data_IF_293586897774
#
_entry.id   IF_293586897774
#
_cell.length_a   1.000
_cell.length_b   1.000
_cell.length_c   1.000
_cell.angle_alpha   90.00
_cell.angle_beta   90.00
_cell.angle_gamma   90.00
#
_symmetry.space_group_name_H-M   'P 1'
#
loop_
_entity.id
_entity.type
_entity.pdbx_description
1 polymer ?
2 polymer ?
3 polymer ?
4 non-polymer ?
5 water ?
#
loop_
_entity_poly.entity_id
_entity_poly.type
_entity_poly.pdbx_seq_one_letter_code
_entity_poly.pdbx_strand_id
3 'polyribonucleotide' '(GDP)GGCCGGGCGCGGUGGCGCGCGCCUGUAGUCCCAGCUACUCGGGAGGCUC' ?
#
# COMPACT_ATOMS: atom_id res chain seq x y z
N UNK A 1 -8.34 -27.10 -18.50
CA UNK A 1 -8.34 -25.91 -19.36
C UNK A 1 -7.04 -25.15 -19.15
N UNK A 2 -6.70 -24.26 -20.08
CA UNK A 2 -5.50 -23.45 -19.98
C UNK A 2 -6.02 -22.06 -19.64
N UNK A 3 -5.19 -21.21 -19.06
CA UNK A 3 -5.63 -19.85 -18.72
C UNK A 3 -4.72 -18.78 -19.35
N UNK A 4 -5.30 -17.63 -19.65
CA UNK A 4 -4.56 -16.52 -20.28
C UNK A 4 -4.02 -15.46 -19.33
N UNK A 5 -4.36 -15.54 -18.06
CA UNK A 5 -3.87 -14.58 -17.08
C UNK A 5 -3.56 -15.29 -15.78
N UNK A 6 -2.41 -14.96 -15.19
CA UNK A 6 -1.99 -15.57 -13.94
C UNK A 6 -3.02 -15.37 -12.84
N UNK A 7 -3.71 -14.25 -12.89
CA UNK A 7 -4.73 -13.94 -11.89
C UNK A 7 -5.71 -15.10 -11.72
N UNK A 8 -6.46 -15.41 -12.79
CA UNK A 8 -7.45 -16.48 -12.76
C UNK A 8 -6.87 -17.79 -12.29
N UNK A 9 -5.98 -18.32 -13.12
CA UNK A 9 -5.30 -19.57 -12.86
C UNK A 9 -4.85 -19.73 -11.41
N UNK A 10 -4.40 -18.64 -10.81
CA UNK A 10 -3.95 -18.69 -9.43
C UNK A 10 -5.01 -19.25 -8.51
N UNK A 11 -6.09 -18.50 -8.31
CA UNK A 11 -7.17 -18.97 -7.43
C UNK A 11 -7.72 -20.27 -7.96
N UNK A 12 -7.93 -20.32 -9.27
CA UNK A 12 -8.44 -21.53 -9.87
C UNK A 12 -7.61 -22.66 -9.29
N UNK A 13 -6.29 -22.54 -9.41
CA UNK A 13 -5.39 -23.56 -8.91
C UNK A 13 -5.46 -23.72 -7.39
N UNK A 14 -5.29 -22.63 -6.67
CA UNK A 14 -5.34 -22.67 -5.20
C UNK A 14 -6.61 -23.31 -4.67
N UNK A 15 -7.75 -22.91 -5.24
CA UNK A 15 -9.06 -23.45 -4.85
C UNK A 15 -9.09 -24.96 -5.07
N UNK A 16 -8.64 -25.37 -6.24
CA UNK A 16 -8.59 -26.78 -6.63
C UNK A 16 -7.76 -27.58 -5.63
N UNK A 17 -6.61 -27.03 -5.26
CA UNK A 17 -5.75 -27.71 -4.31
C UNK A 17 -6.51 -27.80 -2.99
N UNK A 18 -7.16 -26.70 -2.64
CA UNK A 18 -7.91 -26.62 -1.40
C UNK A 18 -8.97 -27.70 -1.22
N UNK A 19 -9.69 -27.99 -2.30
CA UNK A 19 -10.77 -28.99 -2.29
C UNK A 19 -10.29 -30.44 -2.25
N UNK A 20 -9.00 -30.62 -2.02
CA UNK A 20 -8.36 -31.94 -1.95
C UNK A 20 -6.84 -31.81 -1.79
N UNK A 21 -6.40 -31.37 -0.61
CA UNK A 21 -4.96 -31.22 -0.37
C UNK A 21 -4.27 -32.54 -0.16
N UNK A 22 -4.45 -33.48 -1.07
CA UNK A 22 -3.80 -34.79 -0.94
C UNK A 22 -3.60 -35.50 -2.26
N UNK A 23 -4.52 -35.26 -3.21
CA UNK A 23 -4.42 -35.86 -4.53
C UNK A 23 -3.71 -34.87 -5.41
N UNK A 24 -4.10 -33.61 -5.27
CA UNK A 24 -3.52 -32.53 -6.07
C UNK A 24 -1.99 -32.53 -6.07
N UNK A 25 -1.45 -32.11 -7.21
CA UNK A 25 -0.02 -32.02 -7.44
C UNK A 25 0.28 -30.90 -8.46
N UNK A 26 1.42 -30.25 -8.31
CA UNK A 26 1.81 -29.16 -9.21
C UNK A 26 3.19 -29.41 -9.82
N UNK A 27 3.26 -29.33 -11.15
CA UNK A 27 4.52 -29.54 -11.83
C UNK A 27 4.90 -28.26 -12.58
N UNK A 28 6.20 -28.09 -12.80
CA UNK A 28 6.73 -26.93 -13.49
C UNK A 28 7.79 -27.43 -14.50
N UNK A 29 7.76 -26.87 -15.71
CA UNK A 29 8.68 -27.25 -16.78
C UNK A 29 9.25 -26.04 -17.47
N UNK A 30 10.55 -25.91 -17.35
CA UNK A 30 11.27 -24.82 -17.94
C UNK A 30 12.24 -25.33 -19.00
N UNK A 31 12.20 -24.74 -20.18
CA UNK A 31 13.10 -25.12 -21.27
C UNK A 31 13.80 -23.81 -21.60
N UNK A 32 15.08 -23.72 -21.24
CA UNK A 32 15.84 -22.51 -21.49
C UNK A 32 15.95 -22.23 -22.97
N UNK A 33 16.28 -23.27 -23.72
CA UNK A 33 16.48 -23.15 -25.15
C UNK A 33 15.28 -22.64 -25.94
N UNK A 34 14.08 -22.78 -25.40
CA UNK A 34 12.92 -22.29 -26.13
C UNK A 34 12.40 -21.01 -25.50
N UNK A 35 12.87 -20.73 -24.31
CA UNK A 35 12.47 -19.51 -23.63
C UNK A 35 11.04 -19.46 -23.15
N UNK A 36 10.59 -20.52 -22.50
CA UNK A 36 9.23 -20.53 -21.96
C UNK A 36 9.09 -21.39 -20.71
N UNK A 37 8.12 -21.02 -19.90
CA UNK A 37 7.81 -21.67 -18.65
C UNK A 37 6.47 -22.34 -18.84
N UNK A 38 6.04 -23.15 -17.88
CA UNK A 38 4.75 -23.83 -17.99
C UNK A 38 4.33 -24.50 -16.71
N UNK A 39 3.35 -23.91 -16.03
CA UNK A 39 2.86 -24.47 -14.77
C UNK A 39 1.54 -25.19 -15.00
N UNK A 40 1.40 -26.33 -14.35
CA UNK A 40 0.19 -27.13 -14.48
C UNK A 40 -0.16 -27.71 -13.13
N UNK A 41 -1.44 -27.69 -12.79
CA UNK A 41 -1.88 -28.29 -11.54
C UNK A 41 -2.95 -29.31 -11.87
N UNK A 42 -2.69 -30.57 -11.49
CA UNK A 42 -3.59 -31.70 -11.73
C UNK A 42 -4.16 -32.36 -10.49
N UNK A 43 -5.13 -33.23 -10.76
CA UNK A 43 -5.84 -34.03 -9.77
C UNK A 43 -5.90 -35.43 -10.37
N UNK A 44 -5.32 -35.55 -11.57
CA UNK A 44 -5.28 -36.80 -12.34
C UNK A 44 -6.67 -37.09 -12.85
N UNK A 45 -7.40 -36.01 -13.08
CA UNK A 45 -8.75 -36.06 -13.58
C UNK A 45 -9.11 -34.64 -13.98
N UNK A 46 -8.56 -33.67 -13.24
CA UNK A 46 -8.76 -32.24 -13.57
C UNK A 46 -7.34 -31.68 -13.82
N UNK A 47 -7.23 -30.76 -14.77
CA UNK A 47 -5.94 -30.21 -15.12
C UNK A 47 -5.95 -28.74 -15.53
N UNK A 48 -5.18 -27.94 -14.79
CA UNK A 48 -5.08 -26.52 -15.07
C UNK A 48 -3.71 -26.26 -15.66
N UNK A 49 -3.65 -25.32 -16.61
CA UNK A 49 -2.41 -25.05 -17.28
C UNK A 49 -2.14 -23.61 -17.63
N UNK A 50 -0.94 -23.14 -17.29
CA UNK A 50 -0.49 -21.78 -17.60
C UNK A 50 0.81 -21.81 -18.37
N UNK A 51 0.84 -21.12 -19.51
CA UNK A 51 2.06 -21.09 -20.32
C UNK A 51 2.55 -19.64 -20.45
N UNK A 52 3.87 -19.45 -20.39
CA UNK A 52 4.44 -18.09 -20.52
C UNK A 52 5.82 -18.06 -21.12
N UNK A 53 6.21 -16.86 -21.56
CA UNK A 53 7.53 -16.62 -22.11
C UNK A 53 7.92 -15.20 -21.71
N UNK A 54 7.19 -14.66 -20.72
CA UNK A 54 7.38 -13.33 -20.14
C UNK A 54 8.15 -13.47 -18.82
N UNK A 55 9.30 -12.83 -18.69
CA UNK A 55 10.09 -12.96 -17.45
C UNK A 55 9.33 -12.42 -16.25
N UNK A 56 8.46 -11.48 -16.54
CA UNK A 56 7.66 -10.86 -15.51
C UNK A 56 6.92 -11.91 -14.69
N UNK A 57 6.89 -13.15 -15.19
CA UNK A 57 6.16 -14.22 -14.52
C UNK A 57 6.91 -15.14 -13.56
N UNK A 58 8.20 -15.37 -13.80
CA UNK A 58 8.97 -16.26 -12.95
C UNK A 58 8.78 -15.99 -11.47
N UNK A 59 8.64 -14.72 -11.11
CA UNK A 59 8.47 -14.37 -9.70
C UNK A 59 7.06 -14.74 -9.28
N UNK A 60 6.08 -14.39 -10.10
CA UNK A 60 4.70 -14.71 -9.77
C UNK A 60 4.63 -16.21 -9.47
N UNK A 61 5.39 -17.02 -10.20
CA UNK A 61 5.36 -18.45 -9.94
C UNK A 61 6.17 -18.86 -8.71
N UNK A 62 7.44 -18.47 -8.65
CA UNK A 62 8.27 -18.85 -7.50
C UNK A 62 7.48 -18.54 -6.25
N UNK A 63 6.60 -17.55 -6.34
CA UNK A 63 5.77 -17.18 -5.21
C UNK A 63 4.72 -18.25 -4.98
N UNK A 64 3.93 -18.51 -6.02
CA UNK A 64 2.88 -19.51 -5.99
C UNK A 64 3.42 -20.77 -5.32
N UNK A 65 4.59 -21.22 -5.76
CA UNK A 65 5.21 -22.41 -5.18
C UNK A 65 5.37 -22.18 -3.70
N UNK A 66 6.08 -21.11 -3.37
CA UNK A 66 6.32 -20.76 -1.99
C UNK A 66 5.01 -20.70 -1.23
N UNK A 67 3.93 -20.36 -1.92
CA UNK A 67 2.62 -20.31 -1.27
C UNK A 67 2.12 -21.73 -1.05
N UNK A 68 2.06 -22.51 -2.11
CA UNK A 68 1.60 -23.88 -1.94
C UNK A 68 2.46 -24.61 -0.92
N UNK A 69 3.75 -24.30 -0.91
CA UNK A 69 4.62 -24.99 0.03
C UNK A 69 4.30 -24.67 1.48
N UNK A 70 3.54 -23.59 1.69
CA UNK A 70 3.19 -23.20 3.04
C UNK A 70 2.01 -24.01 3.54
N UNK A 71 0.98 -24.15 2.71
CA UNK A 71 -0.18 -24.94 3.09
C UNK A 71 0.27 -26.35 3.42
N UNK A 72 1.02 -26.94 2.51
CA UNK A 72 1.48 -28.31 2.71
C UNK A 72 2.22 -28.51 4.01
N UNK A 73 2.69 -27.43 4.61
CA UNK A 73 3.47 -27.60 5.83
C UNK A 73 2.87 -27.03 7.11
N UNK A 74 1.64 -26.55 7.05
CA UNK A 74 1.00 -26.04 8.26
C UNK A 74 0.05 -27.11 8.77
N UNK B 1 14.30 -42.53 -3.15
CA UNK B 1 15.31 -42.17 -2.10
C UNK B 1 15.44 -40.67 -1.89
N UNK B 2 15.19 -40.24 -0.65
CA UNK B 2 15.25 -38.83 -0.30
C UNK B 2 16.67 -38.30 -0.08
N UNK B 3 16.83 -37.01 -0.36
CA UNK B 3 18.11 -36.31 -0.20
C UNK B 3 17.94 -35.27 0.90
N UNK B 4 19.03 -34.95 1.60
CA UNK B 4 18.98 -33.96 2.67
C UNK B 4 18.59 -32.64 2.02
N UNK B 5 17.77 -31.85 2.71
CA UNK B 5 17.31 -30.55 2.19
C UNK B 5 18.34 -29.75 1.42
N UNK B 6 19.48 -29.50 2.06
CA UNK B 6 20.57 -28.74 1.42
C UNK B 6 21.04 -29.40 0.12
N UNK B 7 21.50 -30.64 0.24
CA UNK B 7 21.95 -31.40 -0.92
C UNK B 7 20.95 -31.26 -2.07
N UNK B 8 19.67 -31.44 -1.76
CA UNK B 8 18.65 -31.34 -2.78
C UNK B 8 18.85 -30.10 -3.59
N UNK B 9 18.88 -28.96 -2.91
CA UNK B 9 19.05 -27.67 -3.56
C UNK B 9 20.33 -27.58 -4.40
N UNK B 10 21.37 -28.33 -4.05
CA UNK B 10 22.57 -28.28 -4.87
C UNK B 10 22.40 -29.10 -6.16
N UNK B 11 21.86 -30.30 -6.04
CA UNK B 11 21.62 -31.14 -7.22
C UNK B 11 20.69 -30.39 -8.17
N UNK B 12 19.65 -29.77 -7.60
CA UNK B 12 18.70 -29.05 -8.42
C UNK B 12 19.40 -27.97 -9.22
N UNK B 13 20.18 -27.12 -8.52
CA UNK B 13 20.95 -26.04 -9.17
C UNK B 13 21.74 -26.61 -10.33
N UNK B 14 22.27 -27.80 -10.11
CA UNK B 14 23.04 -28.52 -11.12
C UNK B 14 22.15 -28.97 -12.29
N UNK B 15 20.96 -29.51 -11.99
CA UNK B 15 20.08 -29.92 -13.08
C UNK B 15 19.89 -28.76 -14.02
N UNK B 16 19.49 -27.63 -13.48
CA UNK B 16 19.27 -26.45 -14.30
C UNK B 16 20.50 -26.13 -15.14
N UNK B 17 21.66 -26.19 -14.52
CA UNK B 17 22.87 -25.88 -15.23
C UNK B 17 23.12 -26.79 -16.42
N UNK B 18 22.82 -28.08 -16.26
CA UNK B 18 23.01 -29.07 -17.33
C UNK B 18 21.98 -28.95 -18.43
N UNK B 19 20.80 -28.46 -18.10
CA UNK B 19 19.75 -28.33 -19.08
C UNK B 19 19.71 -27.00 -19.81
N UNK B 20 20.66 -26.11 -19.55
CA UNK B 20 20.61 -24.85 -20.27
C UNK B 20 20.76 -25.08 -21.76
N UNK B 21 21.91 -25.59 -22.18
CA UNK B 21 22.16 -25.79 -23.60
C UNK B 21 20.99 -26.25 -24.41
N UNK B 22 20.31 -27.29 -23.94
CA UNK B 22 19.15 -27.88 -24.64
C UNK B 22 18.62 -29.08 -23.85
N UNK B 23 17.53 -28.86 -23.11
CA UNK B 23 16.93 -29.92 -22.30
C UNK B 23 15.75 -29.33 -21.54
N UNK B 24 15.28 -29.95 -20.46
CA UNK B 24 14.16 -29.34 -19.72
C UNK B 24 14.22 -29.80 -18.29
N UNK B 25 13.77 -28.94 -17.39
CA UNK B 25 13.77 -29.28 -15.98
C UNK B 25 12.33 -29.43 -15.51
N UNK B 26 12.04 -30.50 -14.78
CA UNK B 26 10.68 -30.64 -14.29
C UNK B 26 10.74 -30.63 -12.75
N UNK B 27 9.87 -29.85 -12.12
CA UNK B 27 9.86 -29.80 -10.67
C UNK B 27 8.43 -30.03 -10.21
N UNK B 28 8.20 -31.00 -9.33
CA UNK B 28 6.83 -31.29 -8.86
C UNK B 28 6.73 -31.25 -7.34
N UNK B 29 5.59 -30.75 -6.87
CA UNK B 29 5.34 -30.56 -5.44
C UNK B 29 4.03 -31.22 -4.97
N UNK B 30 4.09 -32.04 -3.93
CA UNK B 30 2.91 -32.75 -3.42
C UNK B 30 2.99 -33.04 -1.91
N UNK B 31 1.85 -33.07 -1.23
CA UNK B 31 1.79 -33.37 0.20
C UNK B 31 2.31 -34.79 0.50
N UNK B 32 3.32 -34.88 1.37
CA UNK B 32 3.93 -36.16 1.72
C UNK B 32 3.18 -36.84 2.85
N UNK B 33 2.94 -38.14 2.71
CA UNK B 33 2.23 -38.91 3.74
C UNK B 33 2.19 -40.41 3.42
N UNK B 53 3.43 -33.12 9.38
CA UNK B 53 3.14 -32.57 8.06
C UNK B 53 4.36 -32.12 7.27
N UNK B 54 4.46 -32.63 6.05
CA UNK B 54 5.58 -32.31 5.17
C UNK B 54 5.07 -32.21 3.75
N UNK B 55 5.98 -32.01 2.82
CA UNK B 55 5.62 -31.93 1.42
C UNK B 55 6.82 -32.40 0.63
N UNK B 56 6.56 -33.31 -0.30
CA UNK B 56 7.59 -33.90 -1.14
C UNK B 56 7.89 -32.97 -2.29
N UNK B 57 9.15 -32.89 -2.67
CA UNK B 57 9.56 -32.02 -3.76
C UNK B 57 10.46 -32.85 -4.65
N UNK B 58 10.12 -32.93 -5.93
CA UNK B 58 10.92 -33.72 -6.85
C UNK B 58 11.25 -32.93 -8.11
N UNK B 59 12.39 -33.25 -8.70
CA UNK B 59 12.81 -32.59 -9.92
C UNK B 59 13.65 -33.55 -10.75
N UNK B 60 13.49 -33.45 -12.07
CA UNK B 60 14.24 -34.31 -12.98
C UNK B 60 14.44 -33.65 -14.34
N UNK B 61 15.41 -34.16 -15.09
CA UNK B 61 15.72 -33.62 -16.41
C UNK B 61 15.22 -34.56 -17.49
N UNK B 62 14.60 -35.66 -17.05
CA UNK B 62 14.09 -36.66 -17.96
C UNK B 62 14.59 -38.00 -17.47
N UNK B 63 15.90 -38.10 -17.26
CA UNK B 63 16.54 -39.33 -16.81
C UNK B 63 16.89 -39.31 -15.32
N UNK B 64 17.82 -38.43 -14.95
CA UNK B 64 18.27 -38.27 -13.54
C UNK B 64 17.11 -37.74 -12.71
N UNK B 65 16.92 -38.26 -11.51
CA UNK B 65 15.80 -37.83 -10.68
C UNK B 65 16.15 -37.54 -9.21
N UNK B 66 15.87 -36.33 -8.74
CA UNK B 66 16.15 -35.95 -7.35
C UNK B 66 14.88 -35.59 -6.59
N UNK B 67 14.85 -35.89 -5.29
CA UNK B 67 13.69 -35.61 -4.46
C UNK B 67 14.04 -35.27 -3.00
N UNK B 68 13.11 -34.61 -2.30
CA UNK B 68 13.35 -34.25 -0.92
C UNK B 68 12.06 -33.91 -0.21
N UNK B 69 12.10 -33.97 1.12
CA UNK B 69 10.95 -33.66 1.94
C UNK B 69 11.23 -32.42 2.80
N UNK B 70 10.34 -31.44 2.74
CA UNK B 70 10.51 -30.21 3.51
C UNK B 70 9.39 -30.10 4.53
N UNK B 71 9.79 -29.89 5.79
CA UNK B 71 8.88 -29.78 6.95
C UNK B 71 8.81 -28.37 7.49
N UNK B 72 8.05 -28.18 8.58
CA UNK B 72 7.93 -26.85 9.19
C UNK B 72 9.25 -26.55 9.85
N UNK B 73 9.92 -27.61 10.30
CA UNK B 73 11.22 -27.44 10.95
C UNK B 73 12.17 -26.75 9.99
N UNK B 74 12.03 -27.04 8.70
CA UNK B 74 12.92 -26.51 7.67
C UNK B 74 12.41 -25.57 6.57
N UNK B 75 11.11 -25.27 6.53
CA UNK B 75 10.55 -24.40 5.49
C UNK B 75 11.29 -23.08 5.31
N UNK B 76 11.70 -22.45 6.41
CA UNK B 76 12.35 -21.16 6.33
C UNK B 76 13.68 -21.18 5.60
N UNK B 77 14.68 -21.86 6.13
CA UNK B 77 15.95 -21.86 5.43
C UNK B 77 15.75 -22.28 3.97
N UNK B 78 14.88 -23.25 3.77
CA UNK B 78 14.58 -23.81 2.46
C UNK B 78 13.87 -22.89 1.46
N UNK B 79 12.76 -22.27 1.87
CA UNK B 79 12.03 -21.39 0.94
C UNK B 79 12.95 -20.33 0.34
N UNK B 80 13.61 -19.55 1.18
CA UNK B 80 14.49 -18.51 0.65
C UNK B 80 15.51 -19.10 -0.32
N UNK B 81 16.15 -20.19 0.08
CA UNK B 81 17.13 -20.83 -0.79
C UNK B 81 16.46 -21.30 -2.07
N UNK B 82 15.36 -22.04 -1.92
CA UNK B 82 14.64 -22.53 -3.08
C UNK B 82 14.19 -21.36 -3.95
N UNK B 83 13.73 -20.29 -3.31
CA UNK B 83 13.29 -19.10 -4.01
C UNK B 83 14.40 -18.50 -4.86
N UNK B 84 15.58 -18.39 -4.27
CA UNK B 84 16.69 -17.82 -5.00
C UNK B 84 17.00 -18.72 -6.18
N UNK B 85 17.01 -20.02 -5.93
CA UNK B 85 17.33 -20.96 -7.00
C UNK B 85 16.42 -20.81 -8.22
N UNK B 86 15.10 -20.81 -7.99
CA UNK B 86 14.21 -20.67 -9.11
C UNK B 86 14.40 -19.36 -9.84
N UNK B 87 14.44 -18.26 -9.11
CA UNK B 87 14.58 -16.96 -9.77
C UNK B 87 15.77 -16.74 -10.68
N UNK B 88 16.96 -17.01 -10.18
CA UNK B 88 18.18 -16.83 -10.94
C UNK B 88 18.38 -17.80 -12.09
N UNK B 89 17.86 -19.03 -11.93
CA UNK B 89 18.02 -20.00 -12.98
C UNK B 89 17.00 -20.05 -14.11
N UNK B 90 15.92 -19.29 -14.03
CA UNK B 90 14.95 -19.32 -15.12
C UNK B 90 15.07 -18.01 -15.92
N UNK B 91 16.15 -17.86 -16.65
CA UNK B 91 16.37 -16.60 -17.36
C UNK B 91 15.95 -16.36 -18.83
N UNK B 92 15.99 -17.40 -19.65
CA UNK B 92 15.66 -17.24 -21.05
C UNK B 92 14.44 -16.44 -21.49
N UNK B 93 13.43 -16.31 -20.64
CA UNK B 93 12.18 -15.62 -20.98
C UNK B 93 12.28 -14.20 -21.55
N UNK B 94 11.17 -13.66 -22.05
CA UNK B 94 11.15 -12.30 -22.62
C UNK B 94 11.17 -11.25 -21.51
N UNK C 4 -21.54 36.44 -4.57
CA UNK C 4 -21.66 35.20 -5.41
C UNK C 4 -21.14 33.91 -4.73
N UNK C 5 -20.52 33.03 -5.51
CA UNK C 5 -20.01 31.77 -4.98
C UNK C 5 -19.28 31.88 -3.65
N UNK C 6 -18.22 32.68 -3.58
CA UNK C 6 -17.49 32.82 -2.32
C UNK C 6 -18.28 33.62 -1.31
N UNK C 7 -18.79 34.77 -1.74
CA UNK C 7 -19.57 35.66 -0.87
C UNK C 7 -20.82 34.93 -0.37
N UNK C 8 -21.39 34.10 -1.22
CA UNK C 8 -22.58 33.35 -0.83
C UNK C 8 -22.12 32.25 0.12
N UNK C 9 -21.16 31.46 -0.34
CA UNK C 9 -20.62 30.36 0.45
C UNK C 9 -20.39 30.71 1.92
N UNK C 10 -19.60 31.75 2.16
CA UNK C 10 -19.31 32.14 3.54
C UNK C 10 -20.62 32.29 4.34
N UNK C 11 -21.62 32.93 3.74
CA UNK C 11 -22.89 33.11 4.43
C UNK C 11 -23.36 31.75 4.93
N UNK C 12 -23.58 30.81 4.03
CA UNK C 12 -24.06 29.48 4.40
C UNK C 12 -23.24 28.87 5.55
N UNK C 13 -21.92 29.04 5.47
CA UNK C 13 -21.02 28.51 6.48
C UNK C 13 -21.26 29.17 7.83
N UNK C 14 -21.30 30.49 7.83
CA UNK C 14 -21.52 31.25 9.05
C UNK C 14 -22.94 31.05 9.57
N UNK C 15 -23.74 30.38 8.77
CA UNK C 15 -25.11 30.06 9.12
C UNK C 15 -25.02 28.78 9.97
N UNK C 16 -24.17 27.84 9.53
CA UNK C 16 -23.94 26.57 10.23
C UNK C 16 -23.21 26.78 11.52
N UNK C 17 -22.21 27.66 11.49
CA UNK C 17 -21.47 27.92 12.70
C UNK C 17 -22.41 28.42 13.80
N UNK C 18 -23.37 29.27 13.43
CA UNK C 18 -24.31 29.86 14.39
C UNK C 18 -25.43 28.89 14.82
N UNK C 19 -25.97 28.13 13.86
CA UNK C 19 -27.03 27.15 14.08
C UNK C 19 -26.67 26.27 15.29
N UNK C 20 -25.41 25.87 15.36
CA UNK C 20 -24.89 25.06 16.47
C UNK C 20 -23.38 25.06 16.37
N UNK C 21 -22.73 26.03 17.00
CA UNK C 21 -21.28 26.20 17.02
C UNK C 21 -20.53 25.14 17.79
N UNK C 22 -21.24 24.11 18.24
CA UNK C 22 -20.61 23.05 19.02
C UNK C 22 -20.60 21.71 18.27
N UNK C 23 -21.35 21.62 17.16
CA UNK C 23 -21.41 20.38 16.40
C UNK C 23 -20.71 20.47 15.05
N UNK C 24 -20.44 21.69 14.59
CA UNK C 24 -19.78 21.87 13.30
C UNK C 24 -18.28 22.13 13.48
N UNK C 25 -17.52 21.97 12.38
CA UNK C 25 -16.08 22.18 12.38
C UNK C 25 -15.72 22.68 11.00
N UNK C 26 -14.48 23.15 10.84
CA UNK C 26 -14.03 23.67 9.54
C UNK C 26 -12.63 23.19 9.10
N UNK C 27 -12.60 22.39 8.04
CA UNK C 27 -11.34 21.85 7.51
C UNK C 27 -10.74 22.81 6.48
N UNK C 28 -9.45 22.67 6.22
CA UNK C 28 -8.77 23.54 5.27
C UNK C 28 -7.59 22.77 4.64
N UNK C 29 -7.78 22.27 3.43
CA UNK C 29 -6.78 21.44 2.74
C UNK C 29 -5.89 22.07 1.68
N UNK C 30 -4.64 22.31 2.04
CA UNK C 30 -3.63 22.91 1.16
C UNK C 30 -2.72 21.89 0.49
N UNK C 31 -2.84 21.80 -0.82
CA UNK C 31 -2.07 20.86 -1.61
C UNK C 31 -1.16 21.61 -2.59
N UNK C 32 -0.06 22.12 -2.07
CA UNK C 32 0.96 22.87 -2.82
C UNK C 32 1.30 22.33 -4.22
N UNK C 33 1.63 21.05 -4.30
CA UNK C 33 1.98 20.42 -5.57
C UNK C 33 0.93 20.76 -6.61
N UNK C 34 -0.12 19.94 -6.69
CA UNK C 34 -1.20 20.17 -7.64
C UNK C 34 -1.58 21.65 -7.62
N UNK C 35 -1.22 22.32 -6.54
CA UNK C 35 -1.51 23.74 -6.42
C UNK C 35 -2.97 24.12 -6.32
N UNK C 36 -3.53 23.97 -5.12
CA UNK C 36 -4.92 24.31 -4.90
C UNK C 36 -5.29 24.31 -3.42
N UNK C 37 -6.22 25.20 -3.06
CA UNK C 37 -6.68 25.35 -1.70
C UNK C 37 -8.09 24.81 -1.60
N UNK C 38 -8.54 24.51 -0.39
CA UNK C 38 -9.88 23.96 -0.22
C UNK C 38 -10.43 24.12 1.19
N UNK C 39 -11.48 24.93 1.32
CA UNK C 39 -12.10 25.14 2.62
C UNK C 39 -13.38 24.36 2.70
N UNK C 40 -13.67 23.83 3.89
CA UNK C 40 -14.89 23.07 4.10
C UNK C 40 -15.41 23.25 5.51
N UNK C 41 -16.71 23.46 5.62
CA UNK C 41 -17.36 23.61 6.91
C UNK C 41 -18.50 22.62 6.91
N UNK C 42 -18.44 21.67 7.83
CA UNK C 42 -19.44 20.64 7.91
C UNK C 42 -19.96 20.44 9.30
N UNK C 43 -21.06 19.70 9.37
CA UNK C 43 -21.73 19.39 10.61
C UNK C 43 -22.12 17.92 10.52
N UNK C 44 -21.41 17.19 9.67
CA UNK C 44 -21.64 15.77 9.42
C UNK C 44 -23.09 15.48 9.03
N UNK C 45 -23.77 16.52 8.54
CA UNK C 45 -25.15 16.43 8.08
C UNK C 45 -25.40 17.56 7.09
N UNK C 46 -24.29 18.13 6.61
CA UNK C 46 -24.31 19.22 5.66
C UNK C 46 -22.88 19.52 5.15
N UNK C 47 -22.50 18.88 4.04
CA UNK C 47 -21.15 19.07 3.46
C UNK C 47 -21.09 20.33 2.58
N UNK C 48 -20.66 21.46 3.14
CA UNK C 48 -20.53 22.67 2.36
C UNK C 48 -19.05 22.86 2.12
N UNK C 49 -18.62 22.75 0.86
CA UNK C 49 -17.20 22.87 0.52
C UNK C 49 -16.86 23.81 -0.63
N UNK C 50 -15.70 24.48 -0.53
CA UNK C 50 -15.26 25.43 -1.55
C UNK C 50 -13.80 25.26 -1.98
N UNK C 51 -13.58 25.00 -3.28
CA UNK C 51 -12.22 24.80 -3.83
C UNK C 51 -11.79 25.95 -4.72
N UNK C 52 -10.48 26.21 -4.75
CA UNK C 52 -9.88 27.28 -5.54
C UNK C 52 -8.49 26.87 -6.02
N UNK C 53 -8.01 27.53 -7.07
CA UNK C 53 -6.67 27.26 -7.56
C UNK C 53 -6.01 28.60 -7.86
N UNK C 54 -6.84 29.61 -8.09
CA UNK C 54 -6.33 30.95 -8.38
C UNK C 54 -5.66 31.49 -7.13
N UNK C 55 -4.68 32.38 -7.33
CA UNK C 55 -3.93 32.96 -6.23
C UNK C 55 -4.65 34.04 -5.44
N UNK C 56 -5.42 34.87 -6.13
CA UNK C 56 -6.11 35.94 -5.45
C UNK C 56 -7.08 35.50 -4.34
N UNK C 57 -7.42 34.21 -4.31
CA UNK C 57 -8.35 33.66 -3.33
C UNK C 57 -7.83 33.24 -1.95
N UNK C 58 -6.52 33.19 -1.76
CA UNK C 58 -6.01 32.79 -0.47
C UNK C 58 -6.43 33.74 0.63
N UNK C 59 -6.10 35.01 0.47
CA UNK C 59 -6.43 36.04 1.47
C UNK C 59 -7.81 35.90 2.13
N UNK C 60 -8.87 35.94 1.34
CA UNK C 60 -10.22 35.81 1.90
C UNK C 60 -10.48 34.50 2.62
N UNK C 61 -9.95 33.41 2.05
CA UNK C 61 -10.10 32.09 2.67
C UNK C 61 -9.42 32.08 4.04
N UNK C 62 -8.24 32.70 4.13
CA UNK C 62 -7.51 32.74 5.39
C UNK C 62 -8.25 33.58 6.41
N UNK C 63 -8.86 34.68 5.96
CA UNK C 63 -9.59 35.58 6.85
C UNK C 63 -10.83 34.90 7.40
N UNK C 64 -11.51 34.15 6.52
CA UNK C 64 -12.72 33.44 6.91
C UNK C 64 -12.39 32.41 7.98
N UNK C 65 -11.14 31.99 7.97
CA UNK C 65 -10.61 31.02 8.91
C UNK C 65 -10.34 31.74 10.22
N UNK C 66 -9.49 32.76 10.16
CA UNK C 66 -9.15 33.54 11.34
C UNK C 66 -10.40 34.00 12.06
N UNK C 67 -11.43 34.43 11.31
CA UNK C 67 -12.66 34.90 11.93
C UNK C 67 -13.35 33.78 12.67
N UNK C 68 -13.76 32.75 11.93
CA UNK C 68 -14.45 31.61 12.53
C UNK C 68 -13.80 31.23 13.85
N UNK C 69 -12.49 31.36 13.92
CA UNK C 69 -11.76 31.04 15.15
C UNK C 69 -12.18 31.99 16.27
N UNK C 70 -12.24 33.28 15.95
CA UNK C 70 -12.59 34.32 16.91
C UNK C 70 -13.98 34.15 17.49
N UNK C 71 -14.90 33.58 16.72
CA UNK C 71 -16.26 33.38 17.24
C UNK C 71 -16.26 32.18 18.17
N UNK C 72 -15.24 31.34 18.02
CA UNK C 72 -15.09 30.15 18.83
C UNK C 72 -14.39 30.48 20.15
N UNK C 73 -13.63 31.58 20.15
CA UNK C 73 -12.93 31.99 21.35
C UNK C 73 -13.61 33.18 22.04
N UNK C 74 -14.56 33.81 21.35
CA UNK C 74 -15.25 34.95 21.93
C UNK C 74 -16.04 34.49 23.15
N UNK D 1 -0.59 14.58 19.04
CA UNK D 1 0.24 15.36 20.01
C UNK D 1 -0.31 16.76 20.25
N UNK D 2 -0.27 17.18 21.51
CA UNK D 2 -0.75 18.49 21.91
C UNK D 2 0.44 19.34 22.29
N UNK D 3 0.62 20.45 21.58
CA UNK D 3 1.74 21.37 21.84
C UNK D 3 1.31 22.68 22.51
N UNK D 4 2.29 23.52 22.82
CA UNK D 4 2.04 24.82 23.42
C UNK D 4 2.11 25.92 22.36
N UNK D 5 1.18 26.87 22.42
CA UNK D 5 1.11 28.00 21.49
C UNK D 5 2.27 28.05 20.51
N UNK D 6 3.47 28.34 21.01
CA UNK D 6 4.62 28.43 20.15
C UNK D 6 4.83 27.14 19.37
N UNK D 7 5.50 26.18 20.01
CA UNK D 7 5.78 24.87 19.43
C UNK D 7 4.94 24.60 18.19
N UNK D 8 3.62 24.62 18.36
CA UNK D 8 2.70 24.36 17.26
C UNK D 8 3.00 25.11 15.98
N UNK D 9 3.35 26.39 16.08
CA UNK D 9 3.67 27.16 14.89
C UNK D 9 4.90 26.63 14.14
N UNK D 10 5.98 26.31 14.88
CA UNK D 10 7.20 25.78 14.25
C UNK D 10 6.95 24.41 13.62
N UNK D 11 6.23 23.55 14.32
CA UNK D 11 5.93 22.24 13.76
C UNK D 11 5.13 22.48 12.47
N UNK D 12 4.15 23.39 12.54
CA UNK D 12 3.32 23.69 11.38
C UNK D 12 4.11 24.20 10.20
N UNK D 13 5.04 25.13 10.43
CA UNK D 13 5.82 25.62 9.32
C UNK D 13 6.41 24.43 8.61
N UNK D 14 6.97 23.51 9.39
CA UNK D 14 7.56 22.31 8.79
C UNK D 14 6.57 21.56 7.92
N UNK D 15 5.40 21.25 8.45
CA UNK D 15 4.42 20.51 7.65
C UNK D 15 4.28 21.03 6.23
N UNK D 16 4.39 22.35 6.06
CA UNK D 16 4.29 22.93 4.72
C UNK D 16 5.56 22.66 3.96
N UNK D 17 6.69 22.84 4.65
CA UNK D 17 8.00 22.61 4.05
C UNK D 17 8.23 21.14 3.74
N UNK D 18 7.56 20.26 4.48
CA UNK D 18 7.68 18.82 4.29
C UNK D 18 6.57 18.31 3.37
N UNK D 19 6.05 19.21 2.54
CA UNK D 19 4.98 18.86 1.61
C UNK D 19 5.01 19.72 0.37
N UNK D 20 6.02 20.57 0.27
CA UNK D 20 6.13 21.45 -0.88
C UNK D 20 6.29 20.67 -2.19
N UNK D 21 6.80 19.45 -2.12
CA UNK D 21 6.98 18.64 -3.32
C UNK D 21 5.78 17.75 -3.61
N UNK D 22 5.06 17.36 -2.57
CA UNK D 22 3.87 16.52 -2.73
C UNK D 22 3.08 16.44 -1.44
N UNK D 23 1.95 15.73 -1.46
CA UNK D 23 1.15 15.59 -0.26
C UNK D 23 0.29 16.81 0.06
N UNK D 24 -0.66 16.62 0.99
CA UNK D 24 -1.58 17.69 1.37
C UNK D 24 -1.46 18.05 2.84
N UNK D 25 -1.53 19.34 3.14
CA UNK D 25 -1.44 19.83 4.50
C UNK D 25 -2.82 20.16 5.04
N UNK D 26 -3.33 19.35 5.98
CA UNK D 26 -4.65 19.61 6.55
C UNK D 26 -4.60 20.48 7.80
N UNK D 27 -5.71 21.14 8.07
CA UNK D 27 -5.85 21.99 9.25
C UNK D 27 -7.34 22.07 9.54
N UNK D 28 -7.77 21.71 10.74
CA UNK D 28 -9.19 21.82 11.06
C UNK D 28 -9.31 22.66 12.31
N UNK D 29 -10.28 23.59 12.30
CA UNK D 29 -10.50 24.48 13.44
C UNK D 29 -11.77 24.05 14.15
N UNK D 30 -11.86 24.30 15.46
CA UNK D 30 -13.05 23.82 16.16
C UNK D 30 -13.25 24.42 17.56
N UNK D 31 -14.53 24.67 17.90
CA UNK D 31 -14.92 25.22 19.21
C UNK D 31 -14.70 24.07 20.22
N UNK D 32 -13.93 24.31 21.28
CA UNK D 32 -13.63 23.24 22.25
C UNK D 32 -13.89 23.53 23.73
N UNK D 33 -14.23 22.47 24.47
CA UNK D 33 -14.55 22.57 25.90
C UNK D 33 -13.93 21.46 26.80
N UNK D 34 -14.66 20.35 26.93
CA UNK D 34 -14.21 19.24 27.76
C UNK D 34 -12.87 18.61 27.38
N UNK D 53 -12.88 30.42 27.38
CA UNK D 53 -13.32 29.81 26.13
C UNK D 53 -12.13 29.48 25.23
N UNK D 54 -12.19 28.32 24.58
CA UNK D 54 -11.11 27.85 23.73
C UNK D 54 -11.54 27.12 22.45
N UNK D 55 -10.61 27.00 21.51
CA UNK D 55 -10.82 26.33 20.22
C UNK D 55 -9.70 25.31 19.97
N UNK D 56 -10.04 24.18 19.34
CA UNK D 56 -9.07 23.14 19.05
C UNK D 56 -8.50 23.29 17.65
N UNK D 57 -7.19 23.42 17.53
CA UNK D 57 -6.54 23.59 16.24
C UNK D 57 -5.65 22.38 15.89
N UNK D 58 -5.96 21.70 14.78
CA UNK D 58 -5.21 20.52 14.37
C UNK D 58 -4.53 20.60 12.98
N UNK D 59 -3.33 20.05 12.87
CA UNK D 59 -2.64 20.06 11.59
C UNK D 59 -2.04 18.67 11.32
N UNK D 60 -2.10 18.22 10.07
CA UNK D 60 -1.57 16.92 9.71
C UNK D 60 -1.17 16.85 8.25
N UNK D 61 -0.06 16.17 7.98
CA UNK D 61 0.43 16.01 6.63
C UNK D 61 0.10 14.58 6.17
N UNK D 62 -0.54 13.81 7.04
CA UNK D 62 -0.88 12.43 6.71
C UNK D 62 -0.02 11.44 7.46
N UNK D 63 1.16 11.89 7.90
CA UNK D 63 2.11 11.06 8.63
C UNK D 63 2.18 11.54 10.08
N UNK D 64 2.58 12.81 10.27
CA UNK D 64 2.69 13.43 11.59
C UNK D 64 1.44 14.27 11.92
N UNK D 65 1.00 14.19 13.18
CA UNK D 65 -0.17 14.93 13.66
C UNK D 65 0.29 15.93 14.71
N UNK D 66 -0.43 17.04 14.81
CA UNK D 66 -0.11 18.06 15.80
C UNK D 66 -1.34 18.89 16.04
N UNK D 67 -1.50 19.36 17.26
CA UNK D 67 -2.64 20.20 17.60
C UNK D 67 -2.27 21.14 18.75
N UNK D 68 -3.13 22.11 19.00
CA UNK D 68 -2.90 23.08 20.04
C UNK D 68 -4.27 23.60 20.48
N UNK D 69 -4.31 24.29 21.61
CA UNK D 69 -5.56 24.84 22.14
C UNK D 69 -5.41 26.35 22.33
N UNK D 70 -6.13 27.11 21.51
CA UNK D 70 -6.08 28.57 21.55
C UNK D 70 -7.22 29.15 22.37
N UNK D 71 -6.87 30.01 23.33
CA UNK D 71 -7.82 30.66 24.21
C UNK D 71 -7.90 32.17 23.92
N UNK D 72 -8.97 32.80 24.37
CA UNK D 72 -9.16 34.23 24.17
C UNK D 72 -8.00 35.08 24.70
N UNK D 73 -7.25 34.53 25.64
CA UNK D 73 -6.12 35.24 26.25
C UNK D 73 -4.96 35.50 25.31
N UNK D 74 -4.80 34.66 24.30
CA UNK D 74 -3.68 34.81 23.38
C UNK D 74 -4.04 34.95 21.90
N UNK D 75 -5.32 34.81 21.57
CA UNK D 75 -5.75 34.90 20.18
C UNK D 75 -5.14 36.02 19.34
N UNK D 76 -4.96 37.21 19.92
CA UNK D 76 -4.38 38.33 19.16
C UNK D 76 -2.93 38.04 18.82
N UNK D 77 -2.14 37.72 19.85
CA UNK D 77 -0.72 37.44 19.67
C UNK D 77 -0.48 36.22 18.77
N UNK D 78 -1.28 35.19 18.96
CA UNK D 78 -1.15 33.97 18.18
C UNK D 78 -1.57 34.22 16.74
N UNK D 79 -2.75 34.81 16.55
CA UNK D 79 -3.24 35.09 15.21
C UNK D 79 -2.29 35.96 14.40
N UNK D 80 -1.50 36.78 15.08
CA UNK D 80 -0.58 37.63 14.36
C UNK D 80 0.39 36.75 13.58
N UNK D 81 1.08 35.84 14.28
CA UNK D 81 2.04 34.96 13.64
C UNK D 81 1.38 33.89 12.76
N UNK D 82 0.27 33.33 13.23
CA UNK D 82 -0.46 32.30 12.50
C UNK D 82 -0.92 32.80 11.13
N UNK D 83 -1.28 34.07 11.08
CA UNK D 83 -1.76 34.69 9.84
C UNK D 83 -0.62 34.86 8.86
N UNK D 84 0.54 35.31 9.34
CA UNK D 84 1.69 35.47 8.44
C UNK D 84 2.10 34.10 7.92
N UNK D 85 2.11 33.13 8.83
CA UNK D 85 2.48 31.75 8.52
C UNK D 85 1.63 31.19 7.38
N UNK D 86 0.32 31.25 7.51
CA UNK D 86 -0.53 30.72 6.46
C UNK D 86 -0.36 31.43 5.13
N UNK D 87 -0.18 32.74 5.16
CA UNK D 87 -0.05 33.52 3.92
C UNK D 87 1.26 33.31 3.18
N UNK D 88 2.35 33.14 3.93
CA UNK D 88 3.65 32.95 3.34
C UNK D 88 3.86 31.54 2.79
N UNK D 89 3.46 30.54 3.56
CA UNK D 89 3.64 29.16 3.15
C UNK D 89 2.67 28.69 2.08
N UNK D 90 1.58 29.43 1.88
CA UNK D 90 0.60 29.03 0.88
C UNK D 90 0.72 29.71 -0.47
N UNK D 91 1.88 30.32 -0.75
CA UNK D 91 2.04 30.94 -2.05
C UNK D 91 2.49 29.87 -3.06
N UNK D 92 1.53 29.35 -3.80
CA UNK D 92 1.84 28.33 -4.78
C UNK D 92 0.66 28.09 -5.69
N UNK D 93 -0.41 28.85 -5.49
CA UNK D 93 -1.59 28.69 -6.32
C UNK D 93 -1.48 29.52 -7.61
N UNK D 94 -2.43 29.33 -8.53
CA UNK D 94 -2.48 30.01 -9.83
C UNK D 94 -2.01 31.46 -9.89
X LIG F 1 1.80 -29.54 -24.39
X LIG F 1 1.25 -29.37 -25.77
X LIG F 1 0.72 -29.28 -23.41
X LIG F 1 2.33 -30.89 -24.22
X LIG F 1 2.89 -28.56 -24.19
X LIG G 1 10.32 -43.58 -7.68
X LIG G 1 10.07 -42.49 -8.69
X LIG G 1 9.08 -44.34 -7.48
X LIG G 1 11.39 -44.45 -8.18
X LIG G 1 10.73 -42.97 -6.41
X LIG H 1 16.83 -17.82 12.56
X LIG H 1 16.40 -16.79 11.57
X LIG H 1 15.65 -18.64 12.89
X LIG H 1 17.88 -18.65 12.03
X LIG H 1 17.29 -17.11 13.78
#
# INVERSE_FOLDING_TARGET
PQYQTWEEFSRAAEKLYLADPMKARVVLKYRHSDGNLCVKVTDDLVCLVYKTDQAQDVKKIEKFHSQLMRLMVAKEARNVTMETE
VLLESEQFLTELTRLFQKCRTSGSVYITLKKYDGRTKPIPKKGTVEGFEPADNKCLLRATDGKKKISTVVSSKEVNKFQMAYSNLLRANMDGLKKRDKKNKTKKTK
PQYQTWEEFSRAAEKLYLADPMKARVVLKYRHSDGNLCVKVTDDLVCLVYKTDQAQDVKKIEKFHSQLMRLMVAKEARNVTMETE
VLLESEQFLTELTRLFQKCRTSGSVYITLKKYDGRTKPIPKKGTVEGFEPADNKCLLRATDGKKKISTVVSSKEVNKFQMAYSNLLRANMDGLKKRDKKNKTKKTK
SO4 S O1 O2 O3 O4
SO4 S O1 O2 O3 O4
SO4 S O1 O2 O3 O4
#
